data_IF_334883107083
#
_entry.id   IF_334883107083
#
_cell.length_a   1.000
_cell.length_b   1.000
_cell.length_c   1.000
_cell.angle_alpha   90.00
_cell.angle_beta   90.00
_cell.angle_gamma   90.00
#
_symmetry.space_group_name_H-M   'P 1'
#
loop_
_entity.id
_entity.type
_entity.pdbx_description
1 polymer ?
#
# COMPACT_ATOMS: atom_id res chain seq x y z
N UNK A 1 8.59 -19.33 -5.65
CA UNK A 1 8.49 -18.56 -4.44
C UNK A 1 8.03 -17.39 -4.57
N UNK A 2 7.89 -16.47 -5.48
CA UNK A 2 7.16 -15.49 -5.82
C UNK A 2 5.65 -15.42 -5.85
N UNK A 3 5.00 -16.31 -6.23
CA UNK A 3 3.69 -17.25 -6.28
C UNK A 3 3.22 -17.18 -5.29
N UNK A 4 3.93 -17.45 -3.71
CA UNK A 4 3.08 -17.24 -2.50
C UNK A 4 3.34 -16.08 -1.40
N UNK A 5 3.85 -14.92 -2.38
CA UNK A 5 4.16 -14.06 -1.91
C UNK A 5 5.62 -13.89 -0.97
N UNK A 6 6.65 -14.86 -1.46
CA UNK A 6 8.27 -14.64 -1.11
C UNK A 6 9.22 -14.16 -1.75
N UNK A 7 10.18 -13.67 -1.16
CA UNK A 7 10.79 -13.13 -1.71
C UNK A 7 12.57 -13.40 -1.84
N UNK A 8 13.68 -13.11 -2.86
CA UNK A 8 14.87 -13.40 -3.01
C UNK A 8 15.39 -14.70 -1.30
N UNK A 9 15.38 -13.78 -0.52
CA UNK A 9 15.94 -14.19 1.08
C UNK A 9 15.17 -15.70 0.87
N UNK A 10 13.84 -15.92 1.49
CA UNK A 10 13.23 -17.08 1.27
C UNK A 10 13.40 -17.68 0.36
N UNK A 11 13.81 -17.66 -1.12
CA UNK A 11 14.03 -18.59 -1.97
C UNK A 11 15.62 -19.13 -1.60
N UNK A 12 16.73 -18.51 -1.10
CA UNK A 12 17.96 -19.08 -0.58
C UNK A 12 17.88 -19.11 0.30
N UNK A 13 16.87 -19.53 1.56
CA UNK A 13 16.47 -20.05 2.71
C UNK A 13 15.89 -21.49 2.34
N UNK A 14 15.37 -21.54 0.94
CA UNK A 14 14.42 -22.52 0.78
C UNK A 14 15.51 -23.66 -0.31
N UNK A 15 16.54 -22.90 -1.01
CA UNK A 15 17.85 -23.54 -1.49
C UNK A 15 18.30 -24.27 0.04
N UNK A 16 19.40 -23.77 0.56
CA UNK A 16 19.97 -23.94 1.84
C UNK A 16 19.02 -25.08 2.44
N UNK A 17 17.57 -24.95 3.49
CA UNK A 17 16.91 -26.29 3.58
C UNK A 17 17.25 -27.58 2.61
N UNK A 18 16.75 -27.17 0.95
CA UNK A 18 16.37 -28.48 0.11
C UNK A 18 18.09 -28.78 0.04
N UNK A 19 19.15 -28.61 0.10
CA UNK A 19 20.29 -28.56 0.05
C UNK A 19 21.03 -28.19 -1.22
N UNK A 20 20.00 -27.07 -1.85
CA UNK A 20 20.42 -26.57 -3.21
C UNK A 20 20.97 -26.00 -3.32
N UNK A 21 21.87 -25.08 -4.51
CA UNK A 21 23.09 -24.32 -5.32
C UNK A 21 22.11 -23.29 -4.80
N UNK A 22 22.65 -21.93 -3.93
CA UNK A 22 22.08 -20.21 -4.22
C UNK A 22 21.35 -20.93 -5.75
N UNK A 23 20.22 -19.54 -5.39
CA UNK A 23 18.98 -19.67 -6.47
C UNK A 23 20.05 -18.58 -7.76
N UNK A 24 19.98 -17.13 -7.13
CA UNK A 24 20.45 -16.13 -8.17
C UNK A 24 20.92 -15.21 -7.19
N UNK A 25 22.21 -14.42 -7.75
CA UNK A 25 22.73 -13.29 -7.28
C UNK A 25 21.41 -12.21 -6.95
N UNK A 26 21.36 -11.05 -5.92
CA UNK A 26 20.69 -9.81 -5.74
C UNK A 26 20.84 -9.61 -6.74
N UNK A 27 22.25 -8.54 -7.58
CA UNK A 27 21.87 -8.10 -9.09
C UNK A 27 21.31 -8.54 -9.75
N UNK A 28 21.60 -9.90 -10.21
CA UNK A 28 20.69 -11.10 -11.04
C UNK A 28 19.34 -10.78 -10.95
N UNK A 29 18.67 -10.87 -9.23
CA UNK A 29 17.26 -10.91 -9.33
C UNK A 29 16.84 -9.42 -9.61
N UNK A 30 17.18 -8.61 -9.50
CA UNK A 30 17.04 -6.97 -9.62
C UNK A 30 17.22 -6.52 -11.09
N UNK A 31 17.87 -7.24 -11.77
CA UNK A 31 17.75 -7.01 -13.45
C UNK A 31 16.76 -7.89 -13.78
N UNK A 32 16.44 -9.02 -13.18
CA UNK A 32 15.11 -9.83 -13.61
C UNK A 32 13.86 -8.97 -13.07
N UNK A 33 13.94 -8.42 -11.87
CA UNK A 33 12.98 -7.80 -11.57
C UNK A 33 12.43 -6.04 -12.32
N UNK A 34 13.51 -5.66 -12.76
CA UNK A 34 12.95 -4.49 -13.23
C UNK A 34 12.66 -4.96 -15.06
N UNK A 35 13.30 -5.90 -15.45
CA UNK A 35 13.28 -6.41 -17.22
C UNK A 35 11.43 -7.02 -16.68
N UNK A 36 10.97 -7.55 -15.19
CA UNK A 36 9.77 -8.16 -15.19
C UNK A 36 8.46 -6.93 -15.05
N UNK A 37 8.75 -6.34 -14.29
CA UNK A 37 8.20 -4.67 -13.93
C UNK A 37 7.93 -3.86 -15.33
N UNK A 38 8.84 -4.35 -16.33
CA UNK A 38 8.46 -3.59 -17.73
C UNK A 38 7.30 -4.41 -18.24
N UNK A 39 7.76 -5.43 -18.91
CA UNK A 39 7.35 -6.90 -19.31
C UNK A 39 5.65 -6.32 -18.88
N UNK A 40 5.62 -6.44 -17.34
CA UNK A 40 4.12 -6.88 -16.47
C UNK A 40 3.32 -5.70 -17.13
N UNK A 41 3.70 -4.40 -17.29
CA UNK A 41 3.45 -3.51 -17.29
C UNK A 41 2.83 -3.45 -18.96
N UNK A 42 4.14 -3.38 -20.01
CA UNK A 42 3.74 -3.77 -21.41
C UNK A 42 2.33 -4.69 -21.97
N UNK A 43 2.66 -5.51 -21.43
CA UNK A 43 1.61 -7.05 -21.18
C UNK A 43 -0.04 -6.46 -20.69
N UNK A 44 -0.04 -5.84 -19.41
CA UNK A 44 -1.59 -5.30 -18.90
C UNK A 44 -1.96 -4.16 -19.32
N UNK A 45 -1.06 -3.15 -20.17
CA UNK A 45 -1.70 -1.82 -21.14
C UNK A 45 -1.81 -3.34 -22.42
N UNK A 46 -1.52 -3.76 -22.95
CA UNK A 46 -2.42 -4.29 -24.38
C UNK A 46 -3.25 -5.13 -23.83
N UNK A 47 -3.45 -6.19 -23.11
CA UNK A 47 -4.62 -6.23 -22.45
C UNK A 47 -5.51 -5.57 -21.55
N UNK A 48 -5.24 -4.13 -20.85
CA UNK A 48 -6.56 -3.34 -20.92
C UNK A 48 -7.37 -2.84 -22.41
N UNK A 49 -6.05 -2.58 -22.81
CA UNK A 49 -6.99 -1.88 -24.62
C UNK A 49 -7.19 -2.81 -25.72
N UNK A 50 -7.21 -4.61 -25.23
CA UNK A 50 -7.73 -5.39 -26.31
C UNK A 50 -9.59 -5.57 -25.37
N UNK A 51 -9.27 -5.37 -23.66
CA UNK A 51 -10.72 -5.87 -23.42
C UNK A 51 -11.91 -4.61 -23.42
N UNK A 52 -10.90 -3.19 -23.44
CA UNK A 52 -12.09 -2.23 -23.84
C UNK A 52 -12.48 -1.89 -25.40
N UNK A 53 -11.40 -2.26 -26.29
CA UNK A 53 -12.22 -2.42 -27.62
C UNK A 53 -13.17 -3.58 -27.90
N UNK A 54 -12.77 -4.92 -27.29
CA UNK A 54 -13.91 -5.96 -27.14
C UNK A 54 -15.26 -5.60 -26.55
N UNK A 55 -15.40 -5.02 -25.41
CA UNK A 55 -16.52 -4.81 -24.66
C UNK A 55 -17.10 -3.57 -25.28
N UNK A 56 -16.31 -2.34 -26.26
CA UNK A 56 -16.78 -1.44 -27.50
C UNK A 56 -17.68 -2.35 -28.71
N UNK A 57 -16.74 -3.43 -28.78
CA UNK A 57 -17.81 -3.90 -29.97
C UNK A 57 -18.86 -5.07 -29.98
N UNK A 58 -19.05 -5.33 -28.30
CA UNK A 58 -20.31 -5.61 -27.83
C UNK A 58 -21.24 -5.36 -27.64
N UNK A 59 -20.99 -3.57 -26.84
CA UNK A 59 -22.43 -2.98 -26.70
C UNK A 59 -23.07 -2.62 -27.79
N UNK A 60 -24.43 -2.20 -28.17
CA UNK A 60 -25.51 -2.29 -28.95
C UNK A 60 -25.39 -0.79 -29.06
N UNK A 61 -25.59 0.19 -27.98
CA UNK A 61 -25.52 1.62 -27.78
C UNK A 61 -24.39 2.33 -27.95
N UNK A 62 -22.81 2.11 -27.85
CA UNK A 62 -21.42 2.61 -27.77
C UNK A 62 -21.77 3.05 -26.30
N UNK A 63 -22.34 2.18 -25.03
CA UNK A 63 -22.16 2.39 -23.71
C UNK A 63 -21.45 1.30 -23.03
N UNK A 64 -20.21 1.90 -22.35
CA UNK A 64 -19.24 1.07 -21.86
C UNK A 64 -19.82 1.17 -20.07
N UNK A 65 -20.50 -0.50 -19.43
CA UNK A 65 -20.79 -0.38 -18.20
C UNK A 65 -19.51 -1.29 -17.71
N UNK A 66 -19.37 -1.12 -16.45
CA UNK A 66 -17.83 -1.64 -15.40
C UNK A 66 -18.65 -1.91 -13.90
N UNK A 67 -18.42 -3.34 -13.24
CA UNK A 67 -18.34 -3.96 -12.26
C UNK A 67 -16.81 -4.29 -11.34
N UNK A 68 -16.72 -4.07 -10.36
CA UNK A 68 -15.37 -4.77 -9.65
C UNK A 68 -16.04 -5.67 -8.57
N UNK A 69 -14.70 -6.79 -7.97
CA UNK A 69 -14.89 -7.59 -6.77
C UNK A 69 -13.51 -7.13 -6.57
N UNK A 70 -13.27 -8.21 -5.36
CA UNK A 70 -11.40 -7.85 -4.30
C UNK A 70 -11.85 -9.67 -3.45
N UNK A 71 -10.58 -9.91 -3.82
CA UNK A 71 -10.41 -11.51 -3.75
C UNK A 71 -9.20 -11.54 -2.47
N UNK A 72 -9.19 -12.12 -1.84
CA UNK A 72 -8.39 -12.30 -0.50
C UNK A 72 -7.86 -13.54 -0.23
N UNK A 73 -6.42 -13.58 0.03
CA UNK A 73 -5.57 -15.20 -0.55
C UNK A 73 -6.37 -16.44 1.16
N UNK A 74 -7.21 -15.94 2.10
CA UNK A 74 -7.99 -16.52 2.82
C UNK A 74 -9.27 -16.04 3.03
N UNK A 75 -10.55 -17.17 2.95
CA UNK A 75 -11.65 -16.44 3.42
C UNK A 75 -11.78 -16.44 4.79
N UNK A 76 -12.29 -15.23 5.38
CA UNK A 76 -12.46 -15.00 6.99
C UNK A 76 -10.87 -14.38 7.81
N UNK A 77 -11.34 -12.92 7.66
CA UNK A 77 -10.20 -12.18 8.28
C UNK A 77 -8.68 -12.22 7.94
N UNK A 78 -8.02 -11.28 7.88
CA UNK A 78 -6.59 -10.62 8.02
C UNK A 78 -6.36 -11.58 6.93
N UNK A 79 -5.90 -11.53 5.91
CA UNK A 79 -4.82 -11.58 4.95
C UNK A 79 -3.62 -10.47 4.69
N UNK A 80 -2.39 -10.71 4.64
CA UNK A 80 -1.22 -9.30 4.56
C UNK A 80 -1.20 -9.14 3.26
N UNK A 81 -2.02 -9.85 2.12
CA UNK A 81 -1.86 -9.97 0.71
C UNK A 81 -3.87 -9.65 0.23
N UNK A 82 -4.19 -8.71 -0.27
CA UNK A 82 -5.78 -8.58 -1.15
C UNK A 82 -5.20 -7.53 -2.07
N UNK A 83 -6.18 -8.54 -3.14
CA UNK A 83 -6.31 -7.79 -4.73
C UNK A 83 -7.72 -7.20 -4.72
N UNK A 84 -7.73 -6.10 -5.11
CA UNK A 84 -8.98 -5.21 -5.41
C UNK A 84 -8.86 -4.99 -6.79
N UNK A 85 -10.05 -5.80 -7.29
CA UNK A 85 -9.71 -5.74 -9.08
C UNK A 85 -11.34 -4.87 -9.27
N UNK A 86 -11.24 -4.02 -9.15
CA UNK A 86 -12.45 -3.04 -9.97
C UNK A 86 -11.67 -3.43 -11.31
N UNK A 87 -11.75 -3.44 -12.22
CA UNK A 87 -11.03 -3.54 -13.61
C UNK A 87 -10.12 -2.55 -14.06
N UNK A 88 -8.87 -2.87 -13.44
CA UNK A 88 -7.94 -1.57 -13.16
C UNK A 88 -7.49 -1.81 -11.59
N UNK A 89 -7.31 -1.04 -10.77
CA UNK A 89 -7.44 -0.90 -9.40
C UNK A 89 -5.70 -1.20 -8.59
N UNK A 90 -4.32 -1.27 -9.06
CA UNK A 90 -2.86 -0.59 -8.55
C UNK A 90 -2.54 -0.99 -6.75
N UNK A 91 -2.03 -2.19 -6.76
CA UNK A 91 -0.93 -2.55 -6.00
C UNK A 91 -0.21 -1.82 -4.45
N UNK A 92 0.34 -3.00 -3.90
CA UNK A 92 2.02 -2.88 -3.03
C UNK A 92 1.66 -3.26 -1.62
N UNK A 93 3.33 -3.46 -1.04
CA UNK A 93 4.67 -3.22 -1.06
C UNK A 93 5.52 -3.73 -0.29
N UNK A 94 6.67 -3.58 0.75
CA UNK A 94 8.33 -3.28 0.11
C UNK A 94 9.21 -2.93 1.22
N UNK A 95 10.88 -2.85 0.60
CA UNK A 95 11.62 -2.51 1.74
C UNK A 95 12.81 -1.78 1.16
N UNK A 96 13.84 -1.06 2.13
CA UNK A 96 14.78 -0.32 2.06
C UNK A 96 15.97 -0.26 1.44
N UNK A 97 17.18 -1.47 1.77
CA UNK A 97 18.44 -1.09 1.95
C UNK A 97 18.54 -0.89 0.84
N UNK A 98 18.75 -1.67 -0.70
CA UNK A 98 19.34 -2.08 -1.66
C UNK A 98 19.61 -0.50 -2.32
N UNK A 99 18.19 0.41 -2.15
CA UNK A 99 18.55 1.96 -2.71
C UNK A 99 19.78 2.34 -2.83
N UNK A 100 20.15 2.69 -1.19
CA UNK A 100 21.30 3.25 -1.26
C UNK A 100 22.51 3.12 -2.01
N UNK A 101 23.16 1.50 -2.78
CA UNK A 101 24.24 1.26 -3.22
C UNK A 101 23.61 1.39 -4.63
N UNK A 102 22.59 1.65 -5.40
CA UNK A 102 21.27 1.88 -6.19
C UNK A 102 22.00 3.43 -6.76
N UNK A 103 21.49 4.45 -5.70
CA UNK A 103 21.94 5.78 -5.96
C UNK A 103 23.16 6.45 -5.81
N UNK A 104 24.37 5.63 -5.26
CA UNK A 104 25.74 5.97 -5.58
C UNK A 104 26.69 5.27 -6.42
N UNK A 105 26.17 4.18 -7.16
CA UNK A 105 26.73 3.59 -8.12
C UNK A 105 26.09 4.26 -9.49
N UNK A 106 25.74 4.94 -9.47
CA UNK A 106 24.73 5.34 -11.08
C UNK A 106 24.91 4.80 -11.91
N UNK A 107 24.10 3.28 -12.18
CA UNK A 107 24.46 2.20 -12.83
C UNK A 107 23.76 2.46 -14.13
N UNK A 108 23.15 3.45 -14.26
CA UNK A 108 22.16 4.14 -15.45
C UNK A 108 22.78 5.40 -16.22
N UNK A 109 24.39 5.84 -15.92
CA UNK A 109 24.85 7.23 -16.17
C UNK A 109 24.37 8.53 -14.98
N UNK A 110 24.57 9.22 -15.13
CA UNK A 110 24.67 10.34 -14.79
C UNK A 110 23.35 11.49 -14.99
N UNK A 111 22.98 10.77 -15.87
CA UNK A 111 21.60 11.62 -16.50
C UNK A 111 20.28 10.91 -16.19
N UNK A 112 20.35 9.78 -15.16
CA UNK A 112 19.65 8.62 -14.82
C UNK A 112 19.04 8.79 -13.35
N UNK A 113 18.26 9.73 -12.49
CA UNK A 113 18.06 9.85 -10.74
C UNK A 113 16.90 8.36 -10.67
N UNK A 114 17.92 7.63 -10.27
CA UNK A 114 17.09 6.40 -9.43
C UNK A 114 16.44 6.72 -8.09
N UNK A 115 15.10 6.86 -7.84
CA UNK A 115 13.97 6.98 -7.00
C UNK A 115 13.75 6.26 -6.02
N UNK A 116 13.35 6.23 -5.02
CA UNK A 116 13.28 5.33 -3.50
C UNK A 116 11.80 4.96 -3.80
N UNK A 117 11.22 4.28 -4.14
CA UNK A 117 9.81 3.93 -3.49
C UNK A 117 9.60 3.40 -2.21
N UNK A 118 8.54 3.26 -1.24
CA UNK A 118 8.38 3.46 0.14
C UNK A 118 6.70 2.84 0.10
N UNK A 119 6.65 1.28 0.79
CA UNK A 119 5.43 1.01 0.98
C UNK A 119 4.73 1.54 1.88
N UNK A 120 3.11 1.97 1.91
CA UNK A 120 2.67 2.72 3.33
C UNK A 120 2.58 1.65 4.28
N UNK A 121 2.48 0.36 4.15
CA UNK A 121 2.70 -0.63 4.99
C UNK A 121 4.43 -0.43 6.37
N UNK A 122 5.45 0.06 5.25
CA UNK A 122 6.78 0.58 5.60
C UNK A 122 6.89 1.68 6.50
N UNK A 123 6.12 2.82 6.22
CA UNK A 123 6.09 4.12 6.48
C UNK A 123 4.65 4.55 7.69
N UNK A 124 4.04 3.19 7.67
CA UNK A 124 3.08 2.95 8.97
C UNK A 124 3.79 2.47 10.08
N UNK A 125 4.92 1.15 9.85
CA UNK A 125 5.74 0.60 10.93
C UNK A 125 6.69 1.87 11.40
N UNK A 126 6.91 2.67 10.27
CA UNK A 126 8.15 4.18 10.69
C UNK A 126 7.12 4.41 11.32
N UNK A 127 6.00 5.29 11.63
CA UNK A 127 5.51 5.81 12.60
C UNK A 127 5.69 5.26 13.78
N UNK A 128 5.12 3.82 14.08
CA UNK A 128 4.79 3.24 15.34
C UNK A 128 6.28 2.97 15.97
N UNK A 129 7.21 2.35 15.02
CA UNK A 129 8.84 2.71 15.34
C UNK A 129 9.27 4.00 16.35
N UNK A 130 9.07 5.61 14.96
CA UNK A 130 9.45 6.44 15.62
C UNK A 130 8.72 6.92 17.56
N UNK A 131 7.26 6.58 17.78
CA UNK A 131 6.79 6.77 18.22
C UNK A 131 7.68 5.75 19.90
N UNK A 132 7.76 4.84 19.44
CA UNK A 132 8.13 3.61 20.50
C UNK A 132 9.40 4.08 21.15
N UNK A 133 10.21 4.27 20.35
CA UNK A 133 11.83 5.27 19.95
C UNK A 133 11.76 6.22 20.80
N UNK A 134 10.79 7.34 21.27
CA UNK A 134 10.27 8.19 21.84
C UNK A 134 10.25 8.04 23.40
N UNK A 135 9.30 7.03 23.91
CA UNK A 135 8.94 6.35 24.74
C UNK A 135 10.05 5.74 25.62
N UNK A 136 11.22 5.14 24.76
CA UNK A 136 12.62 5.09 25.03
C UNK A 136 13.44 5.95 25.60
N UNK A 137 13.61 6.89 24.64
CA UNK A 137 14.34 8.27 24.93
C UNK A 137 14.58 9.35 25.90
N UNK A 138 12.77 8.94 26.55
CA UNK A 138 12.04 10.15 27.40
C UNK A 138 12.02 9.20 28.57
N UNK A 139 12.17 7.98 28.48
CA UNK A 139 11.49 7.04 30.24
C UNK A 139 12.00 7.49 31.25
N UNK A 140 13.49 7.80 31.15
CA UNK A 140 13.74 8.49 32.35
C UNK A 140 13.86 10.08 32.57
N UNK A 141 13.22 10.68 31.92
CA UNK A 141 12.76 12.01 32.10
C UNK A 141 11.54 12.59 31.88
N UNK A 142 11.19 13.76 32.63
CA UNK A 142 10.44 14.60 33.51
C UNK A 142 10.33 15.41 31.84
N UNK A 143 8.78 15.43 31.32
CA UNK A 143 8.38 16.26 30.49
C UNK A 143 7.87 17.77 31.00
N UNK A 144 8.19 18.74 30.59
CA UNK A 144 6.74 20.12 31.31
C UNK A 144 5.98 20.05 32.56
N UNK A 145 5.28 19.02 32.34
CA UNK A 145 4.58 18.44 33.53
C UNK A 145 4.72 17.99 34.73
N UNK A 146 6.33 17.68 34.68
CA UNK A 146 6.80 16.76 35.92
C UNK A 146 6.57 15.16 35.63
N UNK A 147 5.96 14.47 34.71
CA UNK A 147 5.50 13.59 34.84
C UNK A 147 6.31 12.71 33.52
N UNK A 148 6.39 11.21 33.17
CA UNK A 148 6.97 11.20 31.98
C UNK A 148 6.13 10.30 30.62
N UNK A 149 7.14 10.32 29.67
CA UNK A 149 6.36 10.46 28.56
C UNK A 149 5.04 9.29 28.50
N UNK A 150 5.29 7.93 29.12
CA UNK A 150 4.15 7.21 28.84
C UNK A 150 3.71 6.74 30.42
N UNK A 151 2.48 5.83 30.46
CA UNK A 151 1.05 6.21 31.27
C UNK A 151 0.15 5.80 31.01
N UNK A 152 -0.80 5.83 31.92
CA UNK A 152 -1.91 6.25 31.72
C UNK A 152 -2.66 7.53 31.10
N UNK A 153 -3.66 7.91 30.28
CA UNK A 153 -3.51 9.07 29.74
C UNK A 153 -2.09 9.51 28.63
N UNK A 154 -1.05 9.18 28.68
CA UNK A 154 0.01 9.02 28.07
C UNK A 154 0.19 8.43 26.89
N UNK A 155 1.56 8.36 26.41
CA UNK A 155 1.87 7.34 24.98
C UNK A 155 1.62 5.99 25.45
N UNK A 156 1.08 4.91 25.38
CA UNK A 156 0.97 3.67 24.87
C UNK A 156 1.34 2.88 23.73
N UNK A 157 1.47 1.80 23.99
CA UNK A 157 1.78 1.09 22.55
C UNK A 157 0.42 0.78 21.86
N UNK A 158 -1.05 0.62 22.92
CA UNK A 158 -2.31 0.70 22.36
C UNK A 158 -2.73 1.92 21.67
N UNK A 159 -2.19 3.10 22.20
CA UNK A 159 -2.57 4.48 21.41
C UNK A 159 -1.22 4.85 20.00
N UNK A 160 0.04 4.44 20.14
CA UNK A 160 0.74 3.89 19.49
C UNK A 160 0.03 3.61 18.04
N UNK A 161 -0.26 2.44 18.40
CA UNK A 161 -1.00 1.59 16.93
C UNK A 161 -2.06 1.77 16.50
N UNK A 162 -2.95 2.41 17.11
CA UNK A 162 -3.87 3.17 16.53
C UNK A 162 -3.62 4.50 15.97
N UNK A 163 -2.51 5.00 16.63
CA UNK A 163 -1.90 6.96 15.77
C UNK A 163 -1.28 6.11 14.46
N UNK A 164 -0.56 4.66 14.48
CA UNK A 164 -0.05 4.40 13.50
C UNK A 164 -0.74 3.71 12.31
N UNK A 165 -1.99 3.13 12.86
CA UNK A 165 -3.05 2.74 11.89
C UNK A 165 -3.81 3.57 11.26
N UNK A 166 -4.16 4.63 12.33
CA UNK A 166 -4.78 6.04 11.24
C UNK A 166 -4.11 6.86 10.17
N UNK A 167 -2.28 6.96 10.60
CA UNK A 167 -1.79 7.46 9.57
C UNK A 167 -1.70 6.74 8.51
N UNK A 168 -1.62 5.49 9.18
CA UNK A 168 -1.33 4.24 7.32
C UNK A 168 -2.59 4.70 6.62
N UNK A 169 -4.06 4.46 7.18
CA UNK A 169 -5.21 5.00 6.51
C UNK A 169 -5.64 6.60 5.72
N UNK A 170 -4.91 7.06 6.77
CA UNK A 170 -4.95 8.58 5.94
C UNK A 170 -4.25 8.78 4.41
N UNK A 171 -3.09 7.57 4.69
CA UNK A 171 -2.15 7.63 3.47
C UNK A 171 -2.80 7.36 2.35
N UNK A 172 -3.50 5.69 2.32
CA UNK A 172 -4.22 4.90 1.76
C UNK A 172 -5.63 5.50 0.53
N UNK A 173 -6.36 6.05 2.00
CA UNK A 173 -7.18 6.80 1.61
C UNK A 173 -7.15 8.21 0.54
N UNK A 174 -5.93 8.56 0.66
CA UNK A 174 -5.22 9.84 -0.51
C UNK A 174 -4.40 9.41 -1.33
N UNK A 175 -4.31 8.03 -1.72
CA UNK A 175 -3.19 7.39 -2.73
C UNK A 175 -2.99 8.72 -3.58
N UNK A 176 -3.72 8.91 -4.46
CA UNK A 176 -3.52 9.85 -5.53
C UNK A 176 -3.03 11.48 -5.29
N UNK A 177 -3.02 12.20 -4.30
CA UNK A 177 -2.54 12.99 -3.83
C UNK A 177 -1.66 13.59 -2.80
N UNK A 178 -0.84 13.68 -2.75
CA UNK A 178 0.39 14.11 -1.20
C UNK A 178 -0.32 15.65 -0.69
N UNK A 179 -1.43 16.10 -1.34
CA UNK A 179 -1.72 17.67 -0.68
C UNK A 179 -3.07 16.77 0.45
N UNK A 180 -3.40 15.82 -0.19
CA UNK A 180 -4.62 15.52 0.46
C UNK A 180 -4.22 14.42 2.10
N UNK A 181 -3.02 13.60 1.18
CA UNK A 181 -2.32 12.46 2.78
C UNK A 181 -2.00 13.68 3.68
N UNK A 182 -1.50 14.93 3.36
CA UNK A 182 -0.97 15.75 4.26
C UNK A 182 -2.07 16.32 4.92
N UNK A 183 -2.96 16.85 4.70
CA UNK A 183 -4.31 17.48 5.52
C UNK A 183 -4.55 16.21 6.52
N UNK A 184 -5.01 15.50 5.55
CA UNK A 184 -5.38 13.73 6.63
C UNK A 184 -4.66 13.52 7.69
N UNK A 185 -3.66 13.43 7.46
CA UNK A 185 -2.58 13.05 8.06
C UNK A 185 -2.36 14.01 9.79
N UNK A 186 -2.47 15.52 8.96
CA UNK A 186 -2.94 16.39 10.57
C UNK A 186 -4.02 16.82 11.20
N UNK A 187 -5.31 16.48 10.02
CA UNK A 187 -6.62 15.84 10.82
C UNK A 187 -6.24 14.47 11.83
N UNK A 188 -5.82 13.68 11.62
CA UNK A 188 -5.27 12.41 12.78
C UNK A 188 -4.41 13.09 13.84
N UNK A 189 -3.76 14.14 13.28
CA UNK A 189 -2.86 14.78 14.72
C UNK A 189 -3.93 15.65 15.93
N UNK A 190 -4.87 16.30 15.01
CA UNK A 190 -5.80 17.27 15.55
C UNK A 190 -6.85 16.75 16.33
N UNK A 191 -7.13 15.08 15.88
CA UNK A 191 -8.31 14.46 16.68
C UNK A 191 -7.52 13.85 17.65
N UNK A 192 -6.41 13.38 17.73
CA UNK A 192 -5.82 13.03 18.83
C UNK A 192 -5.31 14.09 19.93
N UNK A 193 -5.59 15.08 19.47
CA UNK A 193 -5.08 16.44 21.07
C UNK A 193 -5.86 17.07 20.92
N UNK A 194 -6.83 17.40 20.49
CA UNK A 194 -8.56 18.21 20.51
C UNK A 194 -9.06 17.97 22.21
N UNK A 195 -9.47 18.67 22.76
CA UNK A 195 -10.56 19.01 24.05
C UNK A 195 -11.46 20.28 23.37
N UNK A 196 -12.20 20.13 24.34
CA UNK A 196 -13.25 20.72 24.40
C UNK A 196 -12.76 22.63 24.57
N UNK A 197 -11.56 22.97 25.04
CA UNK A 197 -11.19 24.50 25.28
C UNK A 197 -10.12 24.47 23.93
N UNK A 198 -10.09 23.79 22.81
CA UNK A 198 -8.88 23.66 22.45
C UNK A 198 -10.00 22.49 20.88
N UNK A 199 -10.32 22.86 20.45
CA UNK A 199 -10.89 21.94 19.53
C UNK A 199 -10.08 21.91 18.09
N UNK A 200 -9.59 20.59 17.38
CA UNK A 200 -8.16 21.38 16.77
C UNK A 200 -8.61 20.20 15.21
N UNK A 201 -9.70 20.60 14.91
CA UNK A 201 -10.79 20.05 13.65
C UNK A 201 -10.54 20.33 12.14
N UNK A 202 -9.64 21.64 12.10
CA UNK A 202 -9.61 22.11 10.95
C UNK A 202 -8.69 21.69 9.64
N UNK A 203 -8.41 20.73 9.61
CA UNK A 203 -8.50 19.76 8.43
C UNK A 203 -9.49 18.21 8.12
N UNK A 204 -9.90 18.63 9.17
CA UNK A 204 -11.33 17.73 9.30
C UNK A 204 -12.24 17.99 7.98
N UNK A 205 -13.49 16.81 7.71
CA UNK A 205 -14.30 17.10 6.33
C UNK A 205 -15.44 18.08 6.98
N UNK A 206 -15.61 19.33 6.54
CA UNK A 206 -16.87 20.01 7.08
C UNK A 206 -18.42 19.76 6.87
N UNK A 207 -18.38 18.76 5.54
CA UNK A 207 -19.76 18.57 4.68
C UNK A 207 -20.56 17.62 5.65
N UNK A 208 -21.97 17.56 5.60
CA UNK A 208 -22.65 16.79 6.29
C UNK A 208 -22.26 15.32 6.92
N UNK A 209 -21.97 14.43 5.88
CA UNK A 209 -21.54 13.25 6.06
C UNK A 209 -19.90 13.06 6.43
N UNK A 210 -19.61 14.03 7.73
CA UNK A 210 -17.99 14.21 7.82
C UNK A 210 -17.93 13.24 8.84
N UNK A 211 -17.12 11.92 8.81
CA UNK A 211 -16.35 11.54 9.49
C UNK A 211 -16.07 12.12 11.08
N UNK A 212 -15.57 13.26 11.15
CA UNK A 212 -15.78 14.24 12.21
C UNK A 212 -16.67 14.27 13.14
N UNK A 213 -16.55 13.66 13.96
CA UNK A 213 -17.79 13.82 14.97
C UNK A 213 -18.07 15.63 15.85
N UNK A 214 -16.93 16.22 15.73
CA UNK A 214 -17.17 17.08 16.13
C UNK A 214 -17.73 18.52 14.95
N UNK A 215 -17.19 18.00 13.71
CA UNK A 215 -17.67 19.03 12.80
C UNK A 215 -19.57 18.33 12.38
N UNK A 216 -19.50 17.37 12.49
CA UNK A 216 -20.53 16.84 12.41
C UNK A 216 -21.68 17.21 13.44
N UNK A 217 -21.77 17.12 14.99
CA UNK A 217 -22.10 17.74 15.50
C UNK A 217 -22.37 19.52 15.44
N UNK A 218 -21.35 20.95 15.01
CA UNK A 218 -21.47 21.68 14.17
C UNK A 218 -22.66 21.67 13.44
N UNK A 219 -22.45 20.78 12.66
CA UNK A 219 -23.52 20.49 11.43
C UNK A 219 -24.64 20.17 11.80
N UNK A 220 -25.33 19.57 12.98
CA UNK A 220 -26.16 19.29 13.15
C UNK A 220 -26.76 20.48 14.45
N UNK A 221 -26.24 21.37 14.68
CA UNK A 221 -26.36 22.53 15.82
C UNK A 221 -26.17 21.28 17.15
N UNK A 222 -25.28 20.84 17.40
CA UNK A 222 -25.25 20.09 18.73
C UNK A 222 -24.52 20.59 19.38
N UNK A 223 -24.66 21.98 20.63
CA UNK A 223 -24.00 22.71 20.87
C UNK A 223 -23.27 21.93 22.15
N UNK A 224 -23.51 20.53 22.77
CA UNK A 224 -23.04 19.73 23.69
C UNK A 224 -22.22 18.77 23.59
N UNK A 225 -21.10 18.84 22.25
CA UNK A 225 -20.13 18.16 21.83
C UNK A 225 -19.04 18.18 23.25
N UNK A 226 -18.74 16.90 23.14
CA UNK A 226 -17.65 16.05 24.13
C UNK A 226 -16.94 15.96 24.12
N UNK A 227 -15.30 16.07 24.14
CA UNK A 227 -14.32 15.40 23.37
C UNK A 227 -13.91 14.25 24.43
N UNK A 228 -13.36 13.03 23.32
CA UNK A 228 -12.88 12.05 24.56
C UNK A 228 -11.58 12.49 25.25
N UNK A 229 -10.85 11.83 26.44
CA UNK A 229 -9.83 12.01 26.68
C UNK A 229 -8.38 11.96 25.93
N UNK A 230 -8.25 13.26 25.62
CA UNK A 230 -6.99 13.41 24.94
C UNK A 230 -5.48 13.22 25.18
N UNK A 231 -4.81 12.96 24.20
CA UNK A 231 -2.93 13.00 24.74
C UNK A 231 -2.52 14.23 25.91
N UNK A 232 -1.71 14.52 26.72
CA UNK A 232 -1.66 15.71 27.37
C UNK A 232 -0.79 16.17 26.46
N UNK A 233 -0.94 17.72 26.80
CA UNK A 233 0.27 18.44 26.03
C UNK A 233 0.87 18.39 25.96
N UNK A 234 2.21 18.14 26.89
CA UNK A 234 3.74 17.78 27.19
C UNK A 234 4.06 16.67 26.44
N UNK A 235 3.06 14.99 26.26
CA UNK A 235 3.44 14.78 25.22
C UNK A 235 3.14 14.63 23.90
N UNK A 236 1.95 15.83 23.44
CA UNK A 236 1.47 16.41 22.31
C UNK A 236 2.88 16.68 21.67
N UNK A 237 3.41 17.78 22.12
CA UNK A 237 4.81 18.78 21.75
C UNK A 237 5.80 17.60 21.62
N UNK A 238 5.99 16.62 22.37
CA UNK A 238 7.17 15.89 22.37
C UNK A 238 6.97 14.52 20.77
N UNK A 239 5.44 14.35 20.31
CA UNK A 239 5.47 13.61 19.18
C UNK A 239 5.07 14.42 18.06
N UNK A 240 4.43 15.62 17.81
CA UNK A 240 4.42 16.35 17.07
C UNK A 240 5.27 16.63 15.97
N UNK A 241 6.83 16.46 15.92
CA UNK A 241 7.79 16.61 15.45
C UNK A 241 7.96 15.11 14.38
N UNK A 242 7.20 14.39 15.55
CA UNK A 242 7.29 13.04 14.05
C UNK A 242 6.14 12.88 12.81
N UNK A 243 4.99 13.83 13.42
CA UNK A 243 3.96 13.68 12.22
C UNK A 243 4.28 14.96 11.12
N UNK A 244 5.46 16.06 11.69
CA UNK A 244 5.46 16.97 11.03
C UNK A 244 6.85 16.27 9.87
N UNK A 245 7.73 15.47 10.31
CA UNK A 245 8.68 14.09 9.66
C UNK A 245 7.73 13.60 8.61
N UNK A 246 7.23 12.81 9.15
CA UNK A 246 6.05 11.86 8.77
C UNK A 246 4.89 12.09 7.17
N UNK A 247 5.09 13.94 7.44
CA UNK A 247 3.39 14.22 6.38
C UNK A 247 4.52 15.32 5.61
N UNK A 248 6.11 15.26 5.39
CA UNK A 248 7.09 15.46 4.31
C UNK A 248 6.74 15.27 3.15
N UNK A 249 6.12 16.01 2.03
CA UNK A 249 6.34 15.92 0.70
C UNK A 249 7.11 15.10 -0.02
N UNK A 250 8.28 14.82 0.05
CA UNK A 250 9.54 13.88 -0.51
C UNK A 250 9.15 12.24 -0.02
N UNK A 251 8.50 12.39 1.37
CA UNK A 251 8.48 10.91 1.32
C UNK A 251 6.86 10.29 1.06
N UNK A 252 5.89 11.33 1.24
CA UNK A 252 5.06 11.01 0.79
C UNK A 252 4.44 10.49 -1.06
N UNK A 253 5.46 11.04 -1.79
CA UNK A 253 5.35 10.95 -3.27
C UNK A 253 5.99 9.40 -3.60
N UNK A 254 6.46 9.34 -2.27
CA UNK A 254 7.46 7.78 -2.42
C UNK A 254 6.08 6.69 -1.97
N UNK A 255 5.15 6.79 -1.56
CA UNK A 255 3.79 6.43 -1.68
C UNK A 255 2.93 5.97 -2.48
N UNK A 256 3.38 6.28 -3.99
CA UNK A 256 2.43 6.06 -5.03
C UNK A 256 3.23 5.46 -5.79
N UNK A 257 4.13 4.79 -6.57
CA UNK A 257 4.06 4.08 -7.56
C UNK A 257 4.12 2.43 -7.56
N UNK A 258 4.34 2.31 -6.30
CA UNK A 258 4.43 0.51 -6.10
C UNK A 258 3.05 -0.08 -6.07
N UNK A 259 1.88 0.85 -6.35
CA UNK A 259 0.29 0.74 -7.53
C UNK A 259 0.69 -0.10 -8.37
N UNK A 260 1.84 -0.42 -9.23
CA UNK A 260 1.84 -0.88 -10.54
C UNK A 260 2.34 -2.51 -10.85
N UNK A 261 2.90 -3.33 -9.57
CA UNK A 261 3.40 -4.43 -10.55
C UNK A 261 2.33 -5.94 -9.95
N UNK A 262 2.35 -5.78 -9.27
CA UNK A 262 1.07 -7.37 -8.86
C UNK A 262 -0.49 -6.77 -9.62
N UNK A 263 -0.89 -5.70 -9.23
CA UNK A 263 -2.09 -5.50 -10.09
C UNK A 263 -2.09 -5.68 -11.13
N UNK A 264 -0.75 -5.22 -12.42
CA UNK A 264 -0.80 -5.13 -13.59
C UNK A 264 -0.90 -6.96 -14.05
N UNK A 265 -0.47 -7.04 -13.21
CA UNK A 265 -0.21 -8.91 -13.26
C UNK A 265 -1.50 -9.07 -12.77
N UNK A 266 -1.94 -8.76 -12.20
CA UNK A 266 -3.89 -9.51 -11.54
C UNK A 266 -4.45 -9.30 -12.45
N UNK A 267 -4.82 -7.89 -12.90
CA UNK A 267 -5.63 -7.28 -14.01
C UNK A 267 -5.51 -8.20 -15.09
N UNK A 268 -4.49 -8.59 -15.37
CA UNK A 268 -4.00 -9.16 -17.01
C UNK A 268 -4.58 -10.44 -16.60
N UNK A 269 -4.53 -11.52 -15.52
CA UNK A 269 -5.05 -12.68 -14.92
C UNK A 269 -6.39 -12.84 -15.27
N UNK A 270 -6.81 -11.56 -14.61
CA UNK A 270 -8.46 -11.24 -14.75
C UNK A 270 -9.17 -11.35 -15.76
N UNK A 271 -8.34 -10.22 -16.73
CA UNK A 271 -8.77 -10.13 -18.00
C UNK A 271 -8.40 -11.60 -19.24
N UNK A 272 -7.85 -11.90 -19.25
CA UNK A 272 -6.93 -12.87 -20.09
C UNK A 272 -7.16 -14.08 -19.71
N UNK A 273 -7.13 -14.55 -18.61
CA UNK A 273 -6.68 -15.66 -17.52
C UNK A 273 -5.58 -16.34 -17.57
N UNK A 274 -5.25 -17.44 -17.01
CA UNK A 274 -3.53 -17.68 -16.71
C UNK A 274 -2.97 -17.81 -18.08
N UNK A 275 -3.26 -18.28 -19.07
CA UNK A 275 -2.72 -18.13 -20.41
C UNK A 275 -1.78 -17.02 -20.61
N UNK A 276 -2.20 -15.49 -20.07
CA UNK A 276 -0.92 -14.42 -20.28
C UNK A 276 0.18 -14.63 -19.48
N UNK A 277 0.57 -15.42 -18.32
CA UNK A 277 1.61 -15.95 -17.90
C UNK A 277 2.49 -16.46 -19.27
N UNK A 278 2.12 -16.78 -20.09
CA UNK A 278 2.35 -17.26 -21.01
C UNK A 278 3.36 -16.35 -21.97
N UNK A 279 2.49 -15.90 -22.40
CA UNK A 279 2.93 -14.52 -22.98
C UNK A 279 3.76 -13.22 -22.17
N UNK A 280 3.41 -13.49 -20.77
CA UNK A 280 4.80 -12.45 -19.64
C UNK A 280 6.19 -13.16 -19.86
N UNK A 281 6.41 -14.27 -19.39
CA UNK A 281 7.32 -15.55 -19.65
C UNK A 281 7.93 -15.53 -21.35
N UNK A 282 7.29 -15.42 -22.11
CA UNK A 282 8.02 -15.81 -23.66
C UNK A 282 8.57 -14.16 -24.15
N UNK A 283 7.71 -12.64 -23.64
CA UNK A 283 8.13 -11.52 -23.44
C UNK A 283 9.12 -11.33 -22.93
N UNK A 284 9.62 -12.20 -21.80
CA UNK A 284 10.51 -12.31 -20.70
C UNK A 284 11.61 -13.18 -21.12
N UNK A 285 11.48 -13.72 -22.54
CA UNK A 285 13.07 -14.59 -23.11
C UNK A 285 12.72 -16.18 -23.03
N UNK A 286 12.29 -16.64 -22.19
CA UNK A 286 12.00 -17.58 -21.39
C UNK A 286 10.90 -19.11 -22.42
N UNK A 287 11.55 -19.83 -23.32
CA UNK A 287 11.31 -20.73 -23.83
C UNK A 287 10.58 -21.79 -23.04
N UNK A 288 8.87 -21.42 -23.03
CA UNK A 288 8.16 -22.80 -22.12
C UNK A 288 7.76 -23.98 -23.06
N UNK A 289 7.74 -24.84 -22.04
CA UNK A 289 7.43 -26.48 -22.41
C UNK A 289 5.96 -26.14 -22.89
N UNK A 290 5.52 -26.71 -23.66
CA UNK A 290 3.60 -27.62 -24.09
C UNK A 290 3.49 -28.04 -23.10
N UNK A 291 3.97 -29.17 -22.25
CA UNK A 291 3.61 -29.66 -21.06
C UNK A 291 3.00 -28.67 -20.01
N UNK A 292 3.40 -27.46 -19.96
CA UNK A 292 3.00 -26.28 -19.35
C UNK A 292 1.98 -25.63 -19.82
N UNK A 293 2.10 -25.20 -20.93
CA UNK A 293 0.48 -24.68 -21.74
C UNK A 293 -0.63 -25.06 -21.88
N UNK A 294 -0.98 -26.61 -21.80
CA UNK A 294 -2.10 -27.18 -22.12
C UNK A 294 -2.59 -27.30 -21.10
N UNK A 295 -2.36 -27.66 -19.54
CA UNK A 295 -2.77 -27.50 -18.13
C UNK A 295 -3.58 -26.22 -18.06
N UNK A 296 -2.53 -25.18 -18.35
CA UNK A 296 -3.61 -23.42 -18.17
C UNK A 296 -4.05 -23.69 -19.12
N UNK A 297 -4.14 -23.71 -20.32
CA UNK A 297 -5.29 -23.61 -21.52
C UNK A 297 -6.51 -24.44 -21.20
N UNK A 298 -6.45 -25.55 -20.42
CA UNK A 298 -7.72 -26.29 -20.27
C UNK A 298 -8.22 -25.47 -18.54
N UNK A 299 -7.47 -25.12 -17.57
CA UNK A 299 -7.97 -24.34 -16.96
C UNK A 299 -8.53 -23.00 -17.28
N UNK A 300 -8.22 -22.01 -17.75
CA UNK A 300 -8.81 -21.19 -18.57
C UNK A 300 -10.66 -21.38 -19.43
N UNK A 301 -10.16 -22.64 -20.31
CA UNK A 301 -11.17 -23.31 -21.26
C UNK A 301 -12.33 -23.75 -20.02
N UNK A 302 -11.81 -24.11 -18.65
CA UNK A 302 -12.64 -24.12 -17.04
C UNK A 302 -13.31 -23.47 -16.80
N UNK A 303 -12.68 -22.09 -16.64
CA UNK A 303 -13.28 -20.55 -16.14
C UNK A 303 -14.30 -19.78 -16.82
N UNK A 304 -14.41 -20.46 -18.56
CA UNK A 304 -14.90 -19.67 -19.13
C UNK A 304 -16.01 -20.56 -19.48
N UNK A 305 -16.28 -22.08 -19.38
CA UNK A 305 -17.05 -22.92 -19.27
C UNK A 305 -18.09 -22.37 -18.00
N UNK A 306 -17.07 -22.26 -16.68
CA UNK A 306 -18.29 -22.46 -15.55
C UNK A 306 -19.34 -21.13 -15.55
N UNK A 307 -18.60 -20.01 -16.22
CA UNK A 307 -18.98 -18.66 -16.06
C UNK A 307 -20.41 -19.01 -17.00
N UNK A 308 -20.17 -19.31 -18.53
CA UNK A 308 -21.45 -19.64 -19.34
C UNK A 308 -22.24 -20.24 -18.80
N UNK A 309 -22.19 -21.06 -17.15
CA UNK A 309 -23.50 -22.01 -17.48
C UNK A 309 -24.04 -21.26 -15.49
N UNK A 310 -23.93 -19.94 -15.65
CA UNK A 310 -23.80 -18.94 -14.24
C UNK A 310 -24.72 -17.83 -15.08
N UNK A 311 -24.97 -17.57 -16.48
CA UNK A 311 -25.82 -16.88 -16.61
C UNK A 311 -27.13 -17.93 -17.54
#
# INVERSE_FOLDING_TARGET
MRCIGQGLESLKTFCAVMSLPNPVEQKSHDVINNKLSRVMKEVAEESMKMAAVEEYSSSPDNLLTVSGDGTWKTRGHSSLIGVCTVIGAETGDGDTKTFNALSENKPYGDDYLIQKIECVGHVQKRMGTRLRKLILVYSKKKLSDGKTIGGKGRLTDSLIDKLAHYYGNAIRCNSTSVKEMRKAIWAVWGHSCSTDDEPMHWFCPTNPNTWCKYNAAINNNLQNYKHKPSVAKAVRDVIKPVFADLSHPALLKKCLEIAEIAANLETSVFNDGNQILITILEKFGLKINRNVCVPLAERDNRRIFTSRQRL
#
